data_IF_106494608874
#
_entry.id   IF_106494608874
#
_cell.length_a   1.000
_cell.length_b   1.000
_cell.length_c   1.000
_cell.angle_alpha   90.00
_cell.angle_beta   90.00
_cell.angle_gamma   90.00
#
_symmetry.space_group_name_H-M   'P 1'
#
loop_
_entity.id
_entity.type
_entity.pdbx_description
1 polymer ?
#
# COMPACT_ATOMS: atom_id res chain seq x y z
N UNK A 1 -43.48 6.66 43.33
CA UNK A 1 -42.49 6.34 42.72
C UNK A 1 -41.98 5.26 41.97
N UNK A 2 -42.48 4.72 40.78
CA UNK A 2 -41.78 3.90 39.51
C UNK A 2 -42.04 4.42 38.07
N UNK A 3 -41.73 5.51 37.81
CA UNK A 3 -41.26 6.53 36.42
C UNK A 3 -40.17 6.40 35.95
N UNK A 4 -39.23 6.92 37.04
CA UNK A 4 -37.90 7.62 36.95
C UNK A 4 -36.84 6.31 36.59
N UNK A 5 -37.31 5.20 36.86
CA UNK A 5 -36.20 3.91 36.64
C UNK A 5 -36.13 3.93 34.96
N UNK A 6 -36.71 4.65 33.82
CA UNK A 6 -36.55 3.81 32.99
C UNK A 6 -35.77 4.65 31.54
N UNK A 7 -35.12 5.60 31.99
CA UNK A 7 -34.30 6.35 31.59
C UNK A 7 -32.76 6.47 31.42
N UNK A 8 -32.67 5.36 31.56
CA UNK A 8 -30.72 5.33 32.51
C UNK A 8 -30.16 3.82 31.49
N UNK A 9 -30.89 3.65 31.17
CA UNK A 9 -30.88 2.13 30.03
C UNK A 9 -30.24 3.06 28.00
N UNK A 10 -30.24 4.33 28.37
CA UNK A 10 -30.27 4.50 26.67
C UNK A 10 -28.65 5.44 26.77
N UNK A 11 -27.80 5.47 27.90
CA UNK A 11 -26.43 6.08 27.61
C UNK A 11 -25.50 4.65 27.50
N UNK A 12 -25.43 3.68 26.86
CA UNK A 12 -24.71 2.93 26.39
C UNK A 12 -24.62 3.19 24.77
N UNK A 13 -24.35 4.07 24.30
CA UNK A 13 -24.25 4.39 22.94
C UNK A 13 -22.47 4.00 22.97
N UNK A 14 -22.17 2.81 22.36
CA UNK A 14 -20.70 2.70 22.61
C UNK A 14 -20.43 2.76 20.71
N UNK A 15 -19.48 4.32 21.33
CA UNK A 15 -18.97 4.51 20.39
C UNK A 15 -17.50 3.46 20.06
N UNK A 16 -18.27 2.32 18.80
CA UNK A 16 -17.85 2.11 18.08
C UNK A 16 -16.61 3.23 16.90
N UNK A 17 -15.63 2.91 17.30
CA UNK A 17 -14.10 3.79 16.39
C UNK A 17 -14.44 2.97 15.20
N UNK A 18 -14.86 3.66 14.61
CA UNK A 18 -14.96 3.37 12.97
C UNK A 18 -13.38 3.22 12.28
N UNK A 19 -12.69 2.02 12.63
CA UNK A 19 -11.54 2.29 12.00
C UNK A 19 -11.81 2.61 10.53
N UNK A 20 -11.52 2.94 9.24
CA UNK A 20 -11.74 3.18 8.02
C UNK A 20 -11.34 2.11 7.41
N UNK A 21 -12.24 1.28 6.81
CA UNK A 21 -12.15 0.12 5.93
C UNK A 21 -11.40 0.62 4.97
N UNK A 22 -9.48 0.42 5.14
CA UNK A 22 -8.97 0.40 4.27
C UNK A 22 -9.07 -1.47 3.13
N UNK A 23 -9.27 -1.00 1.75
CA UNK A 23 -9.55 -2.52 0.96
C UNK A 23 -8.02 -3.36 1.63
N UNK A 24 -8.45 -4.82 1.98
CA UNK A 24 -7.64 -5.13 1.81
C UNK A 24 -6.95 -5.82 0.24
N UNK A 25 -5.72 -6.14 0.13
CA UNK A 25 -5.56 -6.06 -1.20
C UNK A 25 -5.40 -7.88 -1.55
N UNK A 26 -6.20 -8.26 -2.34
CA UNK A 26 -6.33 -9.46 -2.55
C UNK A 26 -4.86 -10.04 -3.66
N UNK A 27 -5.02 -11.26 -4.43
CA UNK A 27 -4.20 -11.56 -5.33
C UNK A 27 -4.76 -11.90 -6.70
N UNK A 28 -4.20 -12.02 -7.91
CA UNK A 28 -4.43 -12.02 -8.76
C UNK A 28 -3.27 -12.31 -9.77
N UNK A 29 -4.16 -13.00 -10.97
CA UNK A 29 -2.96 -13.60 -12.24
C UNK A 29 -2.98 -12.55 -12.74
N UNK A 30 -1.90 -11.87 -13.68
CA UNK A 30 -1.88 -11.05 -14.56
C UNK A 30 -2.37 -10.90 -15.90
N UNK A 31 -2.68 -12.37 -16.40
CA UNK A 31 -4.21 -12.37 -17.26
C UNK A 31 -5.13 -12.36 -16.82
N UNK A 32 -5.87 -12.89 -15.59
CA UNK A 32 -7.61 -12.65 -14.96
C UNK A 32 -7.05 -10.72 -14.95
N UNK A 33 -6.12 -9.92 -14.56
CA UNK A 33 -6.14 -8.71 -14.32
C UNK A 33 -5.85 -8.01 -15.72
N UNK A 34 -5.82 -8.48 -16.97
CA UNK A 34 -5.89 -7.73 -18.12
C UNK A 34 -4.59 -7.48 -18.76
N UNK A 35 -3.31 -8.13 -18.37
CA UNK A 35 -2.02 -8.07 -18.71
C UNK A 35 -1.50 -8.81 -19.56
N UNK A 36 -0.70 -8.55 -20.54
CA UNK A 36 0.26 -9.37 -21.68
C UNK A 36 1.42 -9.68 -20.31
N UNK A 37 0.95 -10.96 -20.65
CA UNK A 37 2.18 -11.70 -19.67
C UNK A 37 3.55 -12.07 -19.81
N UNK A 38 3.33 -11.86 -21.81
CA UNK A 38 4.74 -11.92 -22.44
C UNK A 38 5.59 -10.93 -22.59
N UNK A 39 4.83 -9.44 -22.40
CA UNK A 39 5.56 -8.51 -21.93
C UNK A 39 6.00 -8.36 -20.43
N UNK A 40 5.33 -8.81 -19.40
CA UNK A 40 5.77 -8.87 -18.19
C UNK A 40 6.83 -10.12 -17.61
N UNK A 41 6.67 -11.06 -18.84
CA UNK A 41 8.05 -12.07 -18.75
C UNK A 41 9.19 -11.15 -19.71
N UNK A 42 9.08 -10.44 -20.67
CA UNK A 42 10.29 -9.41 -21.02
C UNK A 42 11.10 -9.28 -20.25
N UNK A 43 10.40 -8.04 -18.96
CA UNK A 43 10.31 -7.16 -18.12
C UNK A 43 11.02 -7.71 -16.87
N UNK A 44 11.06 -8.67 -16.81
CA UNK A 44 11.31 -9.70 -15.90
C UNK A 44 12.64 -10.18 -16.38
N UNK A 45 13.00 -10.97 -17.13
CA UNK A 45 14.29 -10.48 -18.23
C UNK A 45 15.20 -9.77 -18.13
N UNK A 46 14.71 -8.18 -18.35
CA UNK A 46 15.20 -7.38 -18.50
C UNK A 46 16.25 -6.89 -17.18
N UNK A 47 15.24 -7.20 -16.19
CA UNK A 47 15.50 -6.53 -14.88
C UNK A 47 16.50 -7.54 -14.36
N UNK A 48 16.25 -8.65 -14.60
CA UNK A 48 17.25 -9.95 -14.50
C UNK A 48 18.86 -9.43 -14.84
N UNK A 49 19.10 -9.41 -16.18
CA UNK A 49 20.03 -8.72 -16.80
C UNK A 49 20.61 -7.66 -16.37
N UNK A 50 19.48 -6.21 -15.65
CA UNK A 50 20.44 -5.34 -15.26
C UNK A 50 20.77 -5.40 -13.84
N UNK A 51 20.12 -6.55 -12.90
CA UNK A 51 21.29 -7.06 -11.54
C UNK A 51 22.36 -7.73 -12.34
N UNK A 52 22.26 -8.55 -12.96
CA UNK A 52 23.38 -9.14 -13.69
C UNK A 52 24.79 -8.36 -14.05
N UNK A 53 24.31 -6.95 -14.43
CA UNK A 53 25.14 -5.85 -15.17
C UNK A 53 25.49 -5.61 -14.05
N UNK A 54 25.34 -5.30 -12.84
CA UNK A 54 25.86 -4.60 -11.65
C UNK A 54 24.54 -4.12 -10.78
N UNK A 55 23.55 -3.61 -11.14
CA UNK A 55 22.58 -2.81 -10.35
C UNK A 55 22.48 -3.79 -9.43
N UNK A 56 22.44 -2.93 -7.69
CA UNK A 56 22.61 -3.84 -6.66
C UNK A 56 21.13 -4.39 -6.42
N UNK A 57 19.87 -4.70 -6.59
CA UNK A 57 18.74 -4.91 -6.70
C UNK A 57 17.78 -4.17 -7.01
N UNK A 58 16.36 -4.75 -6.89
CA UNK A 58 15.12 -4.19 -7.27
C UNK A 58 14.00 -4.55 -6.80
N UNK A 59 12.84 -3.77 -6.55
CA UNK A 59 11.43 -4.73 -6.32
C UNK A 59 10.37 -3.88 -6.86
N UNK A 60 9.67 -4.59 -7.15
CA UNK A 60 8.49 -4.28 -7.85
C UNK A 60 7.23 -5.04 -7.45
N UNK A 61 6.52 -4.11 -7.65
CA UNK A 61 5.00 -4.38 -7.19
C UNK A 61 3.98 -3.52 -8.10
N UNK A 62 3.19 -4.94 -8.34
CA UNK A 62 2.22 -3.81 -9.54
C UNK A 62 0.08 -4.37 -9.00
N UNK A 63 -0.31 -3.13 -8.47
CA UNK A 63 -1.62 -3.12 -8.14
C UNK A 63 -2.70 -2.97 -9.18
N UNK A 64 -3.73 -3.56 -9.82
CA UNK A 64 -4.96 -3.03 -10.49
C UNK A 64 -6.07 -3.56 -9.77
N UNK A 65 -7.50 -2.80 -9.37
CA UNK A 65 -8.33 -3.15 -8.90
C UNK A 65 -8.20 -3.79 -7.90
N UNK A 66 -7.79 -3.25 -6.82
CA UNK A 66 -7.40 -3.69 -5.47
C UNK A 66 -7.08 -4.99 -5.49
N UNK A 67 -6.33 -5.71 -6.77
CA UNK A 67 -5.28 -7.18 -6.51
C UNK A 67 -4.22 -6.52 -6.71
N UNK A 68 -3.31 -7.45 -5.87
CA UNK A 68 -1.60 -7.80 -6.13
C UNK A 68 -1.69 -8.70 -7.45
N UNK A 69 -1.21 -7.77 -8.98
CA UNK A 69 -0.80 -8.74 -9.97
C UNK A 69 0.26 -9.01 -10.38
N UNK A 70 1.34 -8.68 -9.49
CA UNK A 70 2.44 -9.14 -10.22
C UNK A 70 4.02 -8.09 -8.93
N UNK A 71 4.32 -9.18 -7.93
CA UNK A 71 5.04 -8.67 -7.01
C UNK A 71 6.37 -9.52 -7.24
N UNK A 72 7.63 -9.13 -7.22
CA UNK A 72 9.08 -10.01 -7.44
C UNK A 72 10.15 -8.65 -6.41
N UNK A 73 11.19 -9.16 -6.41
CA UNK A 73 12.28 -9.12 -6.36
C UNK A 73 13.58 -9.59 -6.53
N UNK A 74 14.80 -9.22 -7.12
CA UNK A 74 15.62 -9.17 -7.85
C UNK A 74 17.08 -8.62 -6.89
N UNK A 75 18.15 -9.19 -6.92
CA UNK A 75 19.37 -8.92 -6.44
C UNK A 75 19.11 -8.73 -5.09
N UNK A 76 20.38 -7.62 -4.02
CA UNK A 76 20.66 -7.78 -2.59
C UNK A 76 19.94 -6.43 -2.34
N UNK A 77 19.61 -6.61 -1.10
CA UNK A 77 19.28 -5.36 -0.29
C UNK A 77 20.08 -4.85 0.50
N UNK A 78 21.09 -5.87 0.44
CA UNK A 78 22.54 -5.19 1.00
C UNK A 78 23.47 -5.85 0.88
N UNK A 79 24.39 -5.01 -0.25
CA UNK A 79 25.83 -5.09 -1.00
C UNK A 79 26.80 -4.78 -0.42
N UNK A 80 27.11 -4.13 0.03
CA UNK A 80 28.44 -3.36 0.61
C UNK A 80 27.78 -3.49 2.68
N UNK A 81 28.91 -3.29 3.17
CA UNK A 81 29.53 -2.80 4.43
C UNK A 81 29.85 -1.97 4.69
N UNK A 82 29.44 -0.63 4.49
CA UNK A 82 30.46 0.75 4.38
C UNK A 82 30.74 0.82 2.90
N UNK A 83 31.64 0.59 2.49
CA UNK A 83 32.40 0.83 1.45
C UNK A 83 33.02 -0.89 0.87
N UNK A 84 33.16 -1.57 1.72
CA UNK A 84 33.44 -2.67 1.62
C UNK A 84 32.35 -4.04 0.66
N UNK A 85 32.77 -4.60 -0.53
CA UNK A 85 31.82 -5.78 -1.26
C UNK A 85 31.59 -6.56 0.29
N UNK A 86 30.66 -7.26 0.52
CA UNK A 86 30.29 -8.44 1.21
C UNK A 86 30.28 -9.57 0.11
N UNK A 87 31.31 -10.48 0.96
CA UNK A 87 31.08 -11.89 0.26
C UNK A 87 29.79 -12.43 -0.18
N UNK A 88 29.00 -12.65 0.79
CA UNK A 88 27.53 -12.66 1.33
C UNK A 88 26.58 -11.87 0.80
N UNK A 89 26.26 -11.05 -0.09
CA UNK A 89 25.03 -10.31 -0.28
C UNK A 89 23.88 -10.32 0.74
N UNK A 90 23.20 -9.79 1.42
CA UNK A 90 21.90 -9.93 1.87
C UNK A 90 20.88 -9.57 0.64
N UNK A 91 20.00 -11.08 -0.07
CA UNK A 91 19.15 -11.06 -0.93
C UNK A 91 17.70 -9.69 -0.19
N UNK A 92 17.30 -9.81 -1.94
CA UNK A 92 16.09 -8.47 -1.62
C UNK A 92 14.96 -9.62 -1.67
N UNK A 93 14.09 -9.34 -0.94
CA UNK A 93 12.66 -10.37 -0.29
C UNK A 93 11.70 -9.48 -1.04
N UNK A 94 10.62 -9.30 -1.11
CA UNK A 94 9.07 -8.78 -1.52
C UNK A 94 8.55 -7.82 -0.13
N UNK A 95 9.20 -8.15 1.19
CA UNK A 95 8.88 -7.74 2.41
C UNK A 95 10.27 -6.88 2.55
N UNK A 96 11.52 -6.57 1.69
CA UNK A 96 12.46 -6.05 1.77
C UNK A 96 12.13 -4.46 2.20
N UNK A 97 12.10 -3.70 3.54
CA UNK A 97 12.14 -2.29 3.79
C UNK A 97 13.21 -1.71 3.50
N UNK A 98 12.69 -0.13 2.57
CA UNK A 98 13.35 0.76 1.77
C UNK A 98 13.10 2.10 2.08
N UNK A 99 14.28 2.89 2.39
CA UNK A 99 14.07 3.95 2.72
C UNK A 99 13.86 4.54 1.00
N UNK A 100 12.78 5.66 1.11
CA UNK A 100 12.11 6.01 -0.23
C UNK A 100 12.96 7.21 -0.36
N UNK A 101 13.96 7.72 0.57
CA UNK A 101 14.19 9.22 0.55
C UNK A 101 13.08 10.19 0.30
N UNK A 102 13.66 11.18 -0.54
CA UNK A 102 12.45 12.55 -0.32
C UNK A 102 11.30 11.84 -1.83
N UNK A 103 10.72 11.18 -0.91
CA UNK A 103 9.36 11.13 -1.60
C UNK A 103 8.37 11.64 -0.37
N UNK A 104 7.99 12.17 0.71
CA UNK A 104 7.74 12.61 1.18
C UNK A 104 6.37 13.55 0.91
N UNK A 105 6.43 14.39 0.04
CA UNK A 105 5.11 15.18 -0.72
C UNK A 105 4.18 14.36 -0.96
N UNK A 106 4.12 13.04 -1.40
CA UNK A 106 3.03 12.88 -1.93
C UNK A 106 2.54 11.76 -0.45
N UNK A 107 2.63 11.77 0.24
CA UNK A 107 1.90 10.69 1.30
C UNK A 107 0.91 12.00 2.19
N UNK A 108 1.02 13.12 1.74
CA UNK A 108 -0.41 14.34 2.85
C UNK A 108 -1.71 14.05 2.22
N UNK A 109 -2.05 13.31 2.56
CA UNK A 109 -3.46 12.92 1.49
C UNK A 109 -4.18 13.98 2.82
N UNK A 110 -4.91 14.64 1.54
CA UNK A 110 -5.86 16.31 1.92
C UNK A 110 -7.36 15.21 2.96
N UNK A 111 -7.40 15.36 4.16
CA UNK A 111 -7.79 15.65 5.15
C UNK A 111 -8.94 16.74 5.13
N UNK A 112 -9.66 17.08 4.06
CA UNK A 112 -10.16 18.00 4.32
C UNK A 112 -11.89 17.10 4.60
N UNK A 113 -12.08 17.47 6.20
CA UNK A 113 -13.57 17.04 6.18
C UNK A 113 -14.32 17.81 5.89
N UNK A 114 -15.27 16.90 5.17
CA UNK A 114 -17.10 17.27 4.11
C UNK A 114 -17.63 18.23 5.41
N UNK A 115 -17.41 19.74 5.53
CA UNK A 115 -18.13 20.31 6.16
C UNK A 115 -19.79 20.08 5.16
N UNK A 116 -20.77 19.36 5.57
CA UNK A 116 -22.20 19.22 5.79
C UNK A 116 -22.33 20.35 6.61
N UNK A 117 -22.86 21.89 5.60
CA UNK A 117 -24.60 22.06 6.71
C UNK A 117 -24.83 23.43 5.39
N UNK A 118 -26.25 23.30 5.55
CA UNK A 118 -27.16 24.27 5.74
C UNK A 118 -27.01 25.60 5.16
N UNK A 119 -27.11 26.22 4.36
CA UNK A 119 -27.62 27.25 3.77
C UNK A 119 -28.10 27.13 2.20
N UNK A 120 -29.81 26.50 1.61
CA UNK A 120 -30.67 27.35 0.53
C UNK A 120 -31.74 26.81 0.81
N UNK A 121 -32.58 26.46 1.78
CA UNK A 121 -33.62 26.40 1.82
C UNK A 121 -34.43 27.78 2.77
N UNK A 122 -34.36 29.10 1.98
CA UNK A 122 -35.58 30.24 2.14
C UNK A 122 -35.12 31.08 1.28
N UNK A 123 -35.41 30.96 -0.08
CA UNK A 123 -36.11 31.74 -0.96
C UNK A 123 -37.21 31.91 -1.69
N UNK A 124 -38.33 31.90 -1.25
CA UNK A 124 -39.49 31.87 -2.28
C UNK A 124 -39.22 33.40 -2.54
#
# INVERSE_FOLDING_TARGET
>A
MKRTMLYLSLLAVSCSVSAAKYPVLTESSPEKAGFNVERLNQMDRWISQQVDAGYPGVNLLIIKDNQIVYRKAWGAAKKYDGSVLMEQPVKATTGTLYDLASKHQNVRHELRPAKADERRQTAS
#
